data_IF_388670930305
#
_entry.id   IF_388670930305
#
_cell.length_a   1.000
_cell.length_b   1.000
_cell.length_c   1.000
_cell.angle_alpha   90.00
_cell.angle_beta   90.00
_cell.angle_gamma   90.00
#
_symmetry.space_group_name_H-M   'P 1'
#
loop_
_entity.id
_entity.type
_entity.pdbx_description
1 polymer ?
#
# COMPACT_ATOMS: atom_id res chain seq x y z
N UNK A 1 -19.65 -17.58 42.99
CA UNK A 1 -18.39 -18.30 42.62
C UNK A 1 -18.63 -18.15 41.04
N UNK A 2 -19.62 -18.82 40.41
CA UNK A 2 -20.18 -18.95 38.89
C UNK A 2 -20.32 -18.46 37.86
N UNK A 3 -21.02 -16.69 38.75
CA UNK A 3 -21.28 -15.58 37.99
C UNK A 3 -19.85 -14.86 37.49
N UNK A 4 -18.91 -14.76 38.94
CA UNK A 4 -17.37 -14.14 38.34
C UNK A 4 -16.93 -14.94 37.61
N UNK A 5 -16.51 -15.44 37.13
CA UNK A 5 -15.92 -17.15 36.63
C UNK A 5 -16.41 -16.35 35.29
N UNK A 6 -17.66 -16.36 35.06
CA UNK A 6 -18.39 -15.76 33.74
C UNK A 6 -18.24 -14.52 32.87
N UNK A 7 -18.30 -13.78 34.11
CA UNK A 7 -17.81 -12.58 33.87
C UNK A 7 -16.64 -12.06 33.64
N UNK A 8 -15.56 -12.96 34.43
CA UNK A 8 -13.95 -13.07 34.10
C UNK A 8 -14.03 -13.55 32.51
N UNK A 9 -14.48 -14.32 32.27
CA UNK A 9 -13.96 -14.99 30.74
C UNK A 9 -14.84 -13.96 29.59
N UNK A 10 -15.87 -13.46 29.84
CA UNK A 10 -16.48 -12.18 28.80
C UNK A 10 -15.22 -11.49 28.79
N UNK A 11 -14.78 -11.05 29.89
CA UNK A 11 -14.12 -9.77 30.15
C UNK A 11 -12.45 -9.98 29.01
N UNK A 12 -12.13 -11.25 29.19
CA UNK A 12 -10.77 -12.16 28.81
C UNK A 12 -11.02 -12.03 27.29
N UNK A 13 -12.44 -12.49 26.92
CA UNK A 13 -12.72 -12.85 25.23
C UNK A 13 -12.79 -11.17 24.37
N UNK A 14 -13.24 -10.04 25.13
CA UNK A 14 -13.51 -8.69 24.41
C UNK A 14 -11.65 -8.08 24.80
N UNK A 15 -11.35 -8.16 25.69
CA UNK A 15 -9.96 -7.67 25.45
C UNK A 15 -9.05 -8.46 24.40
N UNK A 16 -9.09 -9.75 24.33
CA UNK A 16 -8.52 -10.64 22.77
C UNK A 16 -9.04 -9.65 22.04
N UNK A 17 -9.85 -9.63 21.59
CA UNK A 17 -11.02 -8.95 20.30
C UNK A 17 -10.22 -7.47 19.32
N UNK A 18 -9.91 -7.13 20.51
CA UNK A 18 -9.15 -5.68 20.50
C UNK A 18 -7.71 -5.48 19.65
N UNK A 19 -6.58 -7.11 19.54
CA UNK A 19 -5.60 -7.08 18.79
C UNK A 19 -5.88 -7.57 17.65
N UNK A 20 -7.21 -8.06 17.29
CA UNK A 20 -6.78 -9.01 16.22
C UNK A 20 -7.06 -8.22 14.93
N UNK A 21 -7.29 -6.65 14.89
CA UNK A 21 -7.36 -6.02 13.83
C UNK A 21 -6.38 -5.43 13.28
N UNK A 22 -5.49 -5.89 14.31
CA UNK A 22 -3.80 -5.35 13.76
C UNK A 22 -3.47 -5.43 12.33
N UNK A 23 -3.63 -5.00 11.44
CA UNK A 23 -2.94 -5.13 10.13
C UNK A 23 -1.85 -4.71 10.03
N UNK A 24 -0.75 -5.43 10.53
CA UNK A 24 0.98 -5.29 10.48
C UNK A 24 1.07 -5.46 9.38
N UNK A 25 0.89 -5.63 8.24
CA UNK A 25 1.15 -5.84 6.77
C UNK A 25 0.89 -4.56 6.58
N UNK A 26 0.36 -2.98 7.05
CA UNK A 26 1.02 -1.96 6.04
C UNK A 26 2.54 -1.68 6.57
N UNK A 27 2.98 -2.01 7.42
CA UNK A 27 4.38 -1.70 7.64
C UNK A 27 5.11 -2.38 7.07
N UNK A 28 4.71 -3.46 6.38
CA UNK A 28 5.86 -4.05 5.57
C UNK A 28 5.67 -4.05 4.16
N UNK A 29 4.92 -3.53 3.38
CA UNK A 29 4.56 -2.38 1.99
C UNK A 29 4.56 -0.99 2.64
N UNK A 30 5.59 -0.08 3.50
CA UNK A 30 5.77 1.00 3.60
C UNK A 30 5.57 1.48 1.92
N UNK A 31 3.82 2.13 1.60
CA UNK A 31 3.82 2.92 0.27
C UNK A 31 4.87 3.88 0.07
N UNK A 32 6.03 3.65 0.02
CA UNK A 32 7.29 4.81 -0.25
C UNK A 32 6.82 5.86 0.55
N UNK A 33 7.03 6.20 1.63
CA UNK A 33 6.16 7.02 2.35
C UNK A 33 5.71 8.50 1.73
N UNK A 34 4.69 7.90 0.71
CA UNK A 34 3.91 9.06 -0.36
C UNK A 34 4.82 10.35 -0.68
N UNK A 35 5.62 9.81 -0.95
CA UNK A 35 7.03 10.96 -1.29
C UNK A 35 6.57 12.28 -2.37
N UNK A 36 6.27 13.83 -1.68
CA UNK A 36 5.90 14.66 -2.37
C UNK A 36 5.03 14.88 -3.78
N UNK A 37 4.26 14.19 -4.32
CA UNK A 37 3.78 13.91 -5.63
C UNK A 37 4.16 15.77 -6.41
N UNK A 38 5.45 15.22 -6.90
CA UNK A 38 5.50 16.37 -8.09
C UNK A 38 4.62 16.12 -9.16
N UNK A 39 4.05 17.47 -9.71
CA UNK A 39 4.05 17.26 -10.82
C UNK A 39 4.29 16.47 -11.85
N UNK A 40 3.61 15.33 -12.95
CA UNK A 40 3.98 14.96 -13.57
C UNK A 40 4.75 15.99 -14.59
N UNK A 41 5.60 15.19 -15.56
CA UNK A 41 6.05 16.18 -16.90
C UNK A 41 4.85 15.56 -17.75
N UNK A 42 4.43 16.71 -18.55
CA UNK A 42 3.36 16.24 -19.28
C UNK A 42 4.21 15.60 -20.84
N UNK A 43 5.74 15.59 -20.61
CA UNK A 43 6.22 14.35 -21.94
C UNK A 43 7.54 14.06 -21.31
N UNK A 44 7.62 12.38 -21.72
CA UNK A 44 8.69 11.86 -21.24
C UNK A 44 9.35 10.99 -21.88
N UNK A 45 10.46 10.91 -22.20
CA UNK A 45 11.70 10.59 -22.83
C UNK A 45 12.52 9.59 -22.43
N UNK A 46 12.73 8.21 -22.79
CA UNK A 46 14.05 7.16 -22.35
C UNK A 46 13.90 5.81 -22.90
N UNK A 47 14.81 5.11 -23.01
CA UNK A 47 15.16 4.06 -23.27
C UNK A 47 14.71 3.08 -22.32
N UNK A 48 13.57 1.61 -22.68
CA UNK A 48 13.35 0.78 -21.44
C UNK A 48 14.25 -0.49 -22.03
N UNK A 49 14.25 -1.42 -21.03
CA UNK A 49 14.81 -2.45 -21.32
C UNK A 49 14.26 -3.60 -22.55
N UNK A 50 14.74 -3.95 -23.15
CA UNK A 50 14.60 -5.35 -24.45
C UNK A 50 14.57 -6.36 -23.86
N UNK A 51 13.32 -7.27 -24.28
CA UNK A 51 13.90 -8.78 -23.84
C UNK A 51 15.14 -9.50 -24.88
N UNK A 52 14.89 -8.82 -26.41
CA UNK A 52 15.41 -9.66 -27.25
C UNK A 52 16.34 -8.36 -28.15
N UNK A 53 16.16 -6.96 -27.61
CA UNK A 53 16.81 -5.74 -28.77
C UNK A 53 17.49 -5.11 -27.80
N UNK A 54 18.16 -4.22 -28.35
CA UNK A 54 19.72 -2.93 -27.65
C UNK A 54 18.61 -1.86 -26.28
N UNK A 55 17.18 -1.65 -26.87
CA UNK A 55 16.04 -1.17 -26.48
C UNK A 55 15.51 -0.53 -26.62
N UNK A 56 14.03 -0.18 -26.17
CA UNK A 56 12.47 0.47 -26.76
C UNK A 56 12.87 1.85 -26.46
N UNK A 57 13.28 2.90 -27.76
CA UNK A 57 13.48 3.99 -27.61
C UNK A 57 11.86 4.47 -27.37
N UNK A 58 11.75 5.35 -26.40
CA UNK A 58 10.12 5.21 -25.68
C UNK A 58 10.09 6.87 -25.61
N UNK A 59 8.78 7.55 -26.28
CA UNK A 59 8.51 8.59 -26.08
C UNK A 59 6.81 8.55 -25.15
N UNK A 60 6.86 9.14 -24.09
CA UNK A 60 5.40 9.48 -23.92
C UNK A 60 4.94 10.47 -23.54
N UNK A 61 3.91 11.05 -23.94
CA UNK A 61 2.52 12.15 -23.76
C UNK A 61 1.94 12.14 -23.03
N UNK A 62 1.36 12.70 -21.93
CA UNK A 62 0.00 12.50 -21.41
C UNK A 62 -0.99 13.78 -21.35
N UNK A 63 -2.07 13.30 -21.90
CA UNK A 63 -2.64 15.25 -22.50
C UNK A 63 -3.03 15.34 -21.07
N UNK A 64 -3.80 16.58 -20.97
CA UNK A 64 -4.48 17.13 -20.18
C UNK A 64 -6.11 16.89 -20.07
N UNK A 65 -6.30 15.73 -21.31
CA UNK A 65 -7.65 15.59 -20.75
C UNK A 65 -7.61 13.83 -20.56
N UNK A 66 -6.38 13.53 -20.11
CA UNK A 66 -6.20 12.34 -19.91
C UNK A 66 -5.78 11.01 -20.88
N UNK A 67 -5.58 11.75 -22.17
CA UNK A 67 -5.27 10.66 -23.29
C UNK A 67 -3.96 10.24 -22.80
#
# INVERSE_FOLDING_TARGET
MKKAIVTAMAVISLFTLMGCNNRAEVDTLSPAQAAELKPMPQSWRGVLPCADCEGIETSLFLEKDGT
#
